data_IF_604109973001
#
_entry.id   IF_604109973001
#
_cell.length_a   1.000
_cell.length_b   1.000
_cell.length_c   1.000
_cell.angle_alpha   90.00
_cell.angle_beta   90.00
_cell.angle_gamma   90.00
#
_symmetry.space_group_name_H-M   'P 1'
#
loop_
_entity.id
_entity.type
_entity.pdbx_description
1 polymer ?
#
# COMPACT_ATOMS: atom_id res chain seq x y z
N UNK A 1 -21.12 39.92 8.61
CA UNK A 1 -21.51 38.23 8.26
C UNK A 1 -21.45 38.24 7.23
N UNK A 2 -20.04 37.23 6.40
CA UNK A 2 -20.23 37.04 4.56
C UNK A 2 -20.76 35.37 4.68
N UNK A 3 -21.84 35.50 4.17
CA UNK A 3 -22.18 33.98 3.41
C UNK A 3 -21.52 33.47 2.46
N UNK A 4 -20.57 32.50 1.97
CA UNK A 4 -20.11 31.85 1.45
C UNK A 4 -21.14 30.70 0.65
N UNK A 5 -21.50 31.50 -0.02
CA UNK A 5 -22.39 30.50 -0.96
C UNK A 5 -21.19 29.56 -1.89
N UNK A 6 -21.51 28.82 -1.45
CA UNK A 6 -20.53 27.30 -2.23
C UNK A 6 -21.19 27.19 -3.94
N UNK A 7 -19.80 27.22 -4.53
CA UNK A 7 -20.56 27.10 -5.88
C UNK A 7 -21.33 25.95 -5.88
N UNK A 8 -22.63 26.38 -6.98
CA UNK A 8 -23.82 25.10 -7.17
C UNK A 8 -23.55 23.28 -7.51
N UNK A 9 -21.97 23.44 -8.18
CA UNK A 9 -21.62 22.38 -8.38
C UNK A 9 -20.38 21.54 -7.27
N UNK A 10 -20.48 22.18 -6.32
CA UNK A 10 -20.04 21.75 -4.75
C UNK A 10 -21.04 21.44 -4.42
N UNK A 11 -22.61 22.29 -4.04
CA UNK A 11 -23.41 21.51 -3.59
C UNK A 11 -24.21 20.33 -3.83
N UNK A 12 -24.05 20.71 -5.56
CA UNK A 12 -24.69 19.42 -5.93
C UNK A 12 -23.77 17.71 -6.45
N UNK A 13 -22.71 17.94 -5.68
CA UNK A 13 -21.62 16.81 -5.46
C UNK A 13 -21.94 16.26 -4.31
N UNK A 14 -22.01 17.44 -2.98
CA UNK A 14 -22.50 17.05 -1.70
C UNK A 14 -23.51 16.03 -1.74
N UNK A 15 -24.87 17.03 -1.95
CA UNK A 15 -25.47 16.15 -2.00
C UNK A 15 -25.99 14.66 -3.02
N UNK A 16 -24.94 14.57 -3.46
CA UNK A 16 -24.88 13.44 -4.52
C UNK A 16 -24.57 12.02 -3.61
N UNK A 17 -23.59 12.79 -3.14
CA UNK A 17 -22.63 11.68 -2.11
C UNK A 17 -23.93 11.50 -1.06
N UNK A 18 -24.47 12.58 0.13
CA UNK A 18 -25.54 12.13 0.54
C UNK A 18 -26.99 11.55 0.13
N UNK A 19 -26.90 11.26 -0.98
CA UNK A 19 -27.86 10.10 -1.31
C UNK A 19 -28.16 8.96 -0.95
N UNK A 20 -29.43 8.18 -0.62
CA UNK A 20 -29.57 6.97 0.15
C UNK A 20 -28.60 5.90 -0.46
N UNK A 21 -28.37 6.26 -2.19
CA UNK A 21 -27.58 4.72 -2.49
C UNK A 21 -26.28 4.96 -2.29
N UNK A 22 -25.64 6.09 -2.05
CA UNK A 22 -24.49 6.22 -1.99
C UNK A 22 -23.90 5.79 -0.68
N UNK A 23 -24.90 6.43 0.72
CA UNK A 23 -24.79 6.16 1.96
C UNK A 23 -25.52 4.67 2.20
N UNK A 24 -25.87 3.48 1.23
CA UNK A 24 -25.44 2.46 1.13
C UNK A 24 -24.64 1.78 0.48
N UNK A 25 -23.35 2.17 0.14
CA UNK A 25 -22.27 1.93 -1.19
C UNK A 25 -21.32 1.13 0.04
N UNK A 26 -20.20 0.58 -0.25
CA UNK A 26 -20.70 -0.64 -1.15
C UNK A 26 -22.03 -1.96 -0.57
N UNK A 27 -22.36 -1.71 0.73
CA UNK A 27 -22.88 -2.85 1.36
C UNK A 27 -23.46 -2.56 2.22
N UNK A 28 -24.57 -1.16 2.38
CA UNK A 28 -25.77 -0.74 3.43
C UNK A 28 -26.48 -0.19 3.23
N UNK A 29 -27.32 -1.42 3.17
CA UNK A 29 -28.99 -0.83 3.35
C UNK A 29 -29.70 -1.75 4.13
N UNK A 30 -29.64 -0.56 5.06
CA UNK A 30 -30.35 -0.12 6.20
C UNK A 30 -30.02 -1.21 7.61
N UNK A 31 -30.31 -0.53 9.03
CA UNK A 31 -29.54 -1.02 10.38
C UNK A 31 -30.10 -2.59 10.10
N UNK A 32 -29.19 -3.33 10.58
CA UNK A 32 -29.42 -5.11 11.39
C UNK A 32 -27.77 -5.12 11.55
N UNK A 33 -27.68 -6.07 12.99
CA UNK A 33 -26.69 -6.86 13.33
C UNK A 33 -26.30 -7.76 12.17
N UNK A 34 -25.56 -7.43 11.10
CA UNK A 34 -25.27 -8.55 9.80
C UNK A 34 -23.81 -8.51 10.00
N UNK A 35 -23.09 -9.49 10.54
CA UNK A 35 -22.39 -9.48 10.20
C UNK A 35 -21.33 -9.95 8.80
N UNK A 36 -22.35 -10.54 8.06
CA UNK A 36 -22.55 -10.95 6.50
C UNK A 36 -21.81 -10.01 5.62
N UNK A 37 -22.53 -8.82 5.57
CA UNK A 37 -22.32 -7.54 5.12
C UNK A 37 -20.94 -7.08 5.27
N UNK A 38 -20.84 -6.91 6.75
CA UNK A 38 -20.04 -6.42 6.99
C UNK A 38 -18.28 -7.33 6.59
N UNK A 39 -18.24 -8.43 6.83
CA UNK A 39 -16.86 -9.42 5.73
C UNK A 39 -17.27 -9.12 4.78
N UNK A 40 -18.22 -8.72 3.94
CA UNK A 40 -18.09 -8.62 2.27
C UNK A 40 -17.71 -7.53 2.41
N UNK A 41 -17.60 -6.18 3.07
CA UNK A 41 -17.07 -4.96 2.55
C UNK A 41 -15.72 -5.23 3.03
N UNK A 42 -15.10 -6.14 3.64
CA UNK A 42 -13.88 -6.13 4.43
C UNK A 42 -12.83 -6.52 3.23
N UNK A 43 -13.71 -7.87 2.45
CA UNK A 43 -13.37 -9.25 1.58
C UNK A 43 -13.49 -7.76 0.18
N UNK A 44 -14.08 -6.89 -0.31
CA UNK A 44 -14.09 -5.67 -1.36
C UNK A 44 -13.02 -5.27 -1.16
N UNK A 45 -12.88 -4.44 0.27
CA UNK A 45 -11.49 -3.60 -0.27
C UNK A 45 -10.23 -4.69 0.39
N UNK A 46 -10.27 -5.38 0.39
CA UNK A 46 -8.68 -6.12 0.45
C UNK A 46 -8.97 -6.88 -0.73
N UNK A 47 -9.70 -6.84 -2.00
CA UNK A 47 -9.51 -7.21 -3.04
C UNK A 47 -9.37 -6.03 -4.15
N UNK A 48 -9.77 -4.77 -3.70
CA UNK A 48 -8.99 -3.51 -4.47
C UNK A 48 -7.93 -3.32 -4.10
N UNK A 49 -7.92 -3.59 -2.84
CA UNK A 49 -6.11 -3.26 -2.43
C UNK A 49 -4.90 -4.27 -3.26
N UNK A 50 -5.31 -5.75 -3.23
CA UNK A 50 -4.67 -6.82 -3.92
C UNK A 50 -4.93 -6.74 -5.47
N UNK A 51 -5.57 -5.61 -6.40
CA UNK A 51 -5.95 -5.43 -7.43
C UNK A 51 -5.09 -3.82 -7.72
N UNK A 52 -4.62 -3.18 -6.84
CA UNK A 52 -3.95 -2.04 -7.01
C UNK A 52 -2.49 -2.94 -6.52
N UNK A 53 -2.27 -3.56 -5.36
CA UNK A 53 -0.91 -4.16 -5.38
C UNK A 53 -0.49 -4.69 -6.58
N UNK A 54 -1.07 -5.67 -7.16
CA UNK A 54 -1.03 -6.30 -8.76
C UNK A 54 -0.60 -5.26 -9.75
N UNK A 55 -1.44 -3.91 -10.02
CA UNK A 55 -1.41 -2.92 -11.04
C UNK A 55 0.23 -2.56 -10.46
N UNK A 56 0.36 -1.94 -9.48
CA UNK A 56 1.65 -1.37 -9.44
C UNK A 56 2.99 -2.47 -9.34
N UNK A 57 2.65 -3.64 -8.65
CA UNK A 57 3.69 -4.83 -9.32
C UNK A 57 3.99 -4.90 -10.71
N UNK A 58 3.12 -4.53 -11.57
CA UNK A 58 2.89 -5.03 -13.09
C UNK A 58 3.50 -3.75 -13.73
N UNK A 59 3.57 -2.41 -12.51
CA UNK A 59 4.08 -1.24 -13.51
C UNK A 59 5.32 -0.85 -13.25
N UNK A 60 5.50 -0.94 -11.53
CA UNK A 60 6.85 -0.99 -11.38
C UNK A 60 7.69 -1.94 -10.40
N UNK A 61 7.07 -3.61 -10.37
CA UNK A 61 7.80 -3.95 -9.86
C UNK A 61 8.93 -4.54 -10.30
N UNK A 62 9.62 -6.03 -10.08
CA UNK A 62 10.44 -6.69 -11.17
C UNK A 62 10.27 -6.39 -12.44
N UNK A 63 10.42 -5.93 -13.60
CA UNK A 63 10.35 -5.84 -15.28
C UNK A 63 9.00 -5.17 -15.45
N UNK A 64 9.10 -4.21 -14.41
CA UNK A 64 7.47 -3.53 -15.00
C UNK A 64 7.37 -2.13 -15.58
N UNK A 65 6.96 -1.82 -16.34
CA UNK A 65 6.77 -1.42 -17.90
C UNK A 65 7.30 0.36 -17.76
N UNK A 66 7.17 0.74 -16.59
CA UNK A 66 7.68 2.06 -16.16
C UNK A 66 8.61 2.26 -15.05
N UNK A 67 9.42 0.87 -14.92
CA UNK A 67 10.22 0.94 -13.94
C UNK A 67 11.68 1.89 -14.69
N UNK A 68 12.12 3.02 -13.97
CA UNK A 68 13.11 3.63 -14.60
C UNK A 68 14.27 3.50 -13.86
N UNK A 69 15.26 3.14 -14.99
CA UNK A 69 16.77 2.84 -14.18
C UNK A 69 17.38 3.54 -12.91
N UNK A 70 16.87 4.80 -12.59
CA UNK A 70 17.52 5.04 -11.37
C UNK A 70 16.41 4.97 -10.13
N UNK A 71 15.39 3.97 -10.02
CA UNK A 71 14.69 3.51 -8.99
C UNK A 71 15.79 1.90 -8.73
N UNK A 72 16.21 1.41 -9.98
CA UNK A 72 16.89 0.05 -9.77
C UNK A 72 18.57 0.61 -8.71
N UNK A 73 18.96 1.88 -9.78
CA UNK A 73 20.25 2.55 -8.82
C UNK A 73 19.85 2.86 -7.49
N UNK A 74 18.78 3.39 -6.94
CA UNK A 74 18.46 3.72 -5.73
C UNK A 74 18.51 1.78 -4.70
N UNK A 75 17.43 1.10 -5.25
CA UNK A 75 17.36 -0.11 -4.30
C UNK A 75 18.69 -0.62 -4.84
N UNK A 76 19.66 -0.62 -5.48
CA UNK A 76 20.94 -1.54 -5.60
C UNK A 76 21.98 -0.90 -4.34
N UNK A 77 21.91 1.00 -4.13
CA UNK A 77 22.77 1.28 -3.34
C UNK A 77 22.27 0.81 -1.68
N UNK A 78 20.59 0.68 -1.43
CA UNK A 78 20.14 0.29 -0.11
C UNK A 78 20.68 -1.07 -0.16
N UNK A 79 20.63 -2.17 -1.03
CA UNK A 79 21.21 -3.91 -0.92
C UNK A 79 22.73 -3.63 -0.55
N UNK A 80 23.10 -2.44 -1.17
CA UNK A 80 24.99 -2.40 -0.68
C UNK A 80 25.36 -2.02 0.36
N UNK A 81 24.34 -1.15 1.32
CA UNK A 81 24.10 -0.28 2.25
C UNK A 81 23.79 -1.66 3.68
N UNK A 82 23.09 -2.46 3.17
CA UNK A 82 22.71 -3.45 4.67
C UNK A 82 23.98 -4.19 3.94
N UNK A 83 23.83 -4.78 3.23
CA UNK A 83 25.09 -5.77 3.14
C UNK A 83 26.56 -5.32 3.81
N UNK A 84 27.01 -4.10 3.54
CA UNK A 84 28.37 -3.38 4.17
C UNK A 84 27.63 -2.91 5.70
N UNK A 85 26.85 -2.79 6.14
CA UNK A 85 26.22 -3.05 7.77
C UNK A 85 25.98 -3.85 8.20
N UNK A 86 25.87 -5.33 7.94
CA UNK A 86 25.64 -6.46 8.06
C UNK A 86 27.77 -7.40 8.27
N UNK A 87 28.57 -6.77 7.29
CA UNK A 87 30.22 -6.74 7.40
C UNK A 87 30.25 -5.78 8.51
N UNK A 88 30.39 -5.10 8.59
CA UNK A 88 30.88 -4.15 9.91
C UNK A 88 29.80 -5.12 11.04
N UNK A 89 29.00 -5.44 11.17
CA UNK A 89 28.65 -5.74 12.30
C UNK A 89 29.03 -7.32 12.75
N UNK A 90 29.59 -7.95 11.62
CA UNK A 90 30.40 -9.15 11.70
C UNK A 90 31.65 -8.88 12.14
N UNK A 91 32.60 -8.03 11.68
CA UNK A 91 33.42 -7.19 12.01
C UNK A 91 34.00 -7.09 13.48
N UNK A 92 32.78 -5.80 13.67
CA UNK A 92 32.23 -5.78 15.16
C UNK A 92 32.50 -6.71 16.20
N UNK A 93 31.94 -8.14 15.82
CA UNK A 93 31.55 -9.25 17.04
C UNK A 93 30.15 -9.28 17.05
N UNK A 94 29.25 -8.15 17.03
CA UNK A 94 28.36 -7.89 17.21
C UNK A 94 26.77 -8.78 16.57
N UNK A 95 27.40 -9.69 15.78
CA UNK A 95 26.75 -10.73 14.81
C UNK A 95 27.93 -11.87 15.41
N UNK A 96 27.07 -13.05 15.32
CA UNK A 96 27.59 -14.55 14.64
C UNK A 96 28.05 -15.05 13.42
N UNK A 97 28.88 -15.58 13.12
CA UNK A 97 29.26 -15.93 11.45
C UNK A 97 28.07 -16.72 11.00
N UNK A 98 27.07 -17.50 11.76
CA UNK A 98 26.41 -18.29 11.78
C UNK A 98 24.48 -17.38 11.14
N UNK A 99 24.25 -16.11 11.92
CA UNK A 99 23.91 -15.06 11.63
C UNK A 99 23.70 -14.32 10.64
N UNK A 100 25.16 -14.34 10.51
CA UNK A 100 25.65 -13.10 9.30
C UNK A 100 25.11 -13.97 7.99
N UNK A 101 25.58 -15.60 7.87
CA UNK A 101 25.00 -16.22 6.49
C UNK A 101 23.79 -16.30 6.50
N UNK A 102 23.24 -16.81 7.30
CA UNK A 102 21.12 -16.54 7.35
C UNK A 102 21.14 -15.13 6.91
N UNK A 103 21.51 -13.69 7.41
CA UNK A 103 20.64 -12.64 7.06
C UNK A 103 21.60 -12.18 5.54
N UNK A 104 22.85 -12.72 5.10
CA UNK A 104 23.24 -12.01 3.49
C UNK A 104 22.25 -13.14 2.97
N UNK A 105 22.09 -14.57 2.78
CA UNK A 105 21.41 -15.72 2.58
C UNK A 105 19.89 -14.62 1.99
N UNK A 106 19.56 -14.27 3.00
CA UNK A 106 18.08 -13.20 2.60
C UNK A 106 18.12 -12.01 1.94
N UNK A 107 19.67 -11.67 1.80
CA UNK A 107 19.37 -10.17 0.88
C UNK A 107 19.95 -10.82 -0.24
N UNK A 108 20.01 -12.20 -0.61
CA UNK A 108 20.86 -12.47 -1.81
C UNK A 108 19.03 -12.51 -3.14
N UNK A 109 17.85 -12.88 -2.24
CA UNK A 109 16.60 -13.43 -3.14
C UNK A 109 16.06 -12.28 -3.02
#
# INVERSE_FOLDING_TARGET
MLSYKLPQMVTEFFDFLDSPIWRAWPFNAGYGEHIGPAIARMVFVALIFAVIIGFLRVLFGPNGYFRDEEMDREAEEERRQERAELEALLERGEISEIEFKIKMKALRD
#
